data_IF_801115723324
#
_entry.id   IF_801115723324
#
_cell.length_a   1.000
_cell.length_b   1.000
_cell.length_c   1.000
_cell.angle_alpha   90.00
_cell.angle_beta   90.00
_cell.angle_gamma   90.00
#
_symmetry.space_group_name_H-M   'P 1'
#
loop_
_entity.id
_entity.type
_entity.pdbx_description
1 polymer ?
#
# COMPACT_ATOMS: atom_id res chain seq x y z
N UNK A 1 9.17 1.83 8.03
CA UNK A 1 7.61 1.44 7.04
C UNK A 1 7.22 2.83 6.61
N UNK A 2 6.70 2.81 5.00
CA UNK A 2 6.13 3.89 4.46
C UNK A 2 5.09 3.12 4.14
N UNK A 3 4.14 4.14 4.00
CA UNK A 3 2.99 4.19 3.42
C UNK A 3 2.99 4.82 1.47
N UNK A 4 2.38 3.90 0.86
CA UNK A 4 2.50 4.77 -0.76
C UNK A 4 0.86 4.71 -0.93
N UNK A 5 0.80 5.51 -1.91
CA UNK A 5 -0.25 5.84 -2.42
C UNK A 5 -0.57 5.48 -3.42
N UNK A 6 -1.54 4.33 -3.92
CA UNK A 6 -1.63 4.24 -5.80
C UNK A 6 -2.86 4.05 -5.95
N UNK A 7 -2.88 4.86 -6.99
CA UNK A 7 -3.50 5.56 -7.61
C UNK A 7 -3.86 4.55 -9.21
N UNK A 8 -5.53 4.39 -9.30
CA UNK A 8 -6.08 3.87 -10.14
C UNK A 8 -7.20 4.78 -11.47
N UNK A 9 -6.91 4.84 -12.17
CA UNK A 9 -7.10 5.43 -13.07
C UNK A 9 -7.37 5.59 -14.38
N UNK A 10 -7.68 6.65 -15.50
CA UNK A 10 -7.89 6.64 -16.94
C UNK A 10 -6.92 8.09 -17.16
N UNK A 11 -6.45 8.32 -17.95
CA UNK A 11 -5.83 9.45 -18.78
C UNK A 11 -7.23 10.20 -19.71
N UNK A 12 -6.33 11.01 -20.13
CA UNK A 12 -7.25 11.81 -21.06
C UNK A 12 -7.46 11.42 -22.39
N UNK A 13 -6.53 10.20 -22.79
CA UNK A 13 -6.61 9.28 -24.05
C UNK A 13 -7.02 8.47 -23.88
N UNK A 14 -7.70 7.66 -23.11
CA UNK A 14 -8.65 6.90 -22.66
C UNK A 14 -7.81 5.99 -21.67
N UNK A 15 -6.74 5.46 -21.86
CA UNK A 15 -5.65 4.90 -21.13
C UNK A 15 -5.95 4.84 -19.83
N UNK A 16 -6.52 3.31 -19.37
CA UNK A 16 -6.36 2.86 -17.78
C UNK A 16 -5.12 2.19 -17.62
N UNK A 17 -4.33 2.47 -16.21
CA UNK A 17 -3.47 2.69 -15.41
C UNK A 17 -3.53 2.58 -14.04
N UNK A 18 -2.68 2.20 -13.15
CA UNK A 18 -2.16 2.01 -11.70
C UNK A 18 -0.79 3.08 -11.67
N UNK A 19 -0.82 3.72 -10.48
CA UNK A 19 0.59 4.67 -10.34
C UNK A 19 0.87 4.33 -8.92
N UNK A 20 1.84 4.31 -8.50
CA UNK A 20 2.23 3.50 -7.63
C UNK A 20 3.05 5.05 -6.82
N UNK A 21 2.91 5.79 -5.76
CA UNK A 21 4.15 6.40 -5.46
C UNK A 21 3.36 8.42 -5.93
N UNK A 22 3.50 8.14 -7.36
CA UNK A 22 3.10 9.49 -8.28
C UNK A 22 1.62 9.21 -8.71
N UNK A 23 1.17 10.11 -8.11
CA UNK A 23 -0.32 10.73 -9.09
C UNK A 23 0.35 11.55 -10.36
N UNK A 24 0.22 11.16 -11.62
CA UNK A 24 -0.24 12.00 -12.87
C UNK A 24 -0.77 13.36 -12.53
N UNK A 25 -0.59 14.16 -13.54
CA UNK A 25 -1.29 15.12 -13.76
C UNK A 25 -2.54 15.01 -14.27
N UNK A 26 -2.68 14.42 -15.84
CA UNK A 26 -3.33 13.94 -16.47
C UNK A 26 -4.55 12.56 -16.56
N UNK A 27 -4.92 12.82 -15.07
CA UNK A 27 -5.21 11.23 -15.16
C UNK A 27 -6.71 12.01 -13.58
N UNK A 28 -8.01 10.86 -14.37
CA UNK A 28 -9.09 11.37 -13.75
C UNK A 28 -8.43 9.67 -12.84
N UNK A 29 -8.75 10.18 -11.42
CA UNK A 29 -8.42 9.12 -10.64
C UNK A 29 -10.05 8.37 -10.65
N UNK A 30 -10.17 6.91 -10.26
CA UNK A 30 -11.20 6.11 -9.89
C UNK A 30 -11.16 5.69 -8.59
N UNK A 31 -9.90 5.36 -8.33
CA UNK A 31 -9.70 4.75 -6.72
C UNK A 31 -8.45 5.26 -6.48
N UNK A 32 -8.49 5.61 -5.24
CA UNK A 32 -7.21 5.66 -4.50
C UNK A 32 -7.30 4.59 -3.36
N UNK A 33 -5.72 4.25 -3.11
CA UNK A 33 -5.61 2.79 -2.52
C UNK A 33 -3.94 3.49 -1.39
N UNK A 34 -4.57 3.66 -0.53
CA UNK A 34 -3.36 3.37 0.91
C UNK A 34 -2.41 1.72 0.93
N UNK A 35 -1.27 1.50 0.82
CA UNK A 35 -0.33 0.48 1.17
C UNK A 35 0.72 0.48 2.07
N UNK A 36 0.68 0.08 2.96
CA UNK A 36 1.63 0.08 3.79
C UNK A 36 3.00 -1.06 3.38
N UNK A 37 4.37 -0.53 3.40
CA UNK A 37 5.21 -1.23 3.18
C UNK A 37 6.44 -1.41 4.55
N UNK A 38 6.66 -2.64 4.54
CA UNK A 38 7.70 -2.65 5.81
C UNK A 38 9.40 -2.64 4.98
N UNK A 39 10.05 -1.58 5.88
CA UNK A 39 11.64 -1.38 5.50
C UNK A 39 12.01 -2.76 4.67
N UNK A 40 13.30 -2.65 3.58
CA UNK A 40 13.74 -3.66 3.84
C UNK A 40 14.36 -4.68 4.22
N UNK A 41 14.26 -5.92 3.90
CA UNK A 41 14.32 -6.68 4.86
C UNK A 41 13.33 -7.37 6.24
N UNK A 42 12.81 -6.66 6.15
CA UNK A 42 11.72 -6.93 7.43
C UNK A 42 10.03 -7.58 6.52
N UNK A 43 9.03 -7.75 7.40
CA UNK A 43 7.95 -8.07 7.02
C UNK A 43 6.72 -7.31 7.83
N UNK A 44 6.00 -7.45 7.55
CA UNK A 44 4.42 -6.74 8.82
C UNK A 44 3.64 -7.67 9.37
N UNK A 45 3.63 -7.66 10.47
CA UNK A 45 3.21 -8.64 11.48
C UNK A 45 2.09 -7.91 11.74
N UNK A 46 0.67 -8.84 12.03
CA UNK A 46 -0.46 -8.05 12.60
C UNK A 46 -0.58 -8.70 13.76
N UNK A 47 -0.77 -7.47 14.76
CA UNK A 47 -0.54 -8.06 16.12
C UNK A 47 -1.84 -8.24 16.81
N UNK A 48 -2.93 -8.27 15.81
CA UNK A 48 -4.41 -8.87 16.48
C UNK A 48 -4.40 -10.40 15.83
N UNK A 49 -3.96 -10.44 15.17
CA UNK A 49 -3.94 -11.99 14.19
C UNK A 49 -2.57 -12.54 14.10
N UNK A 50 -1.55 -11.82 14.00
CA UNK A 50 -0.02 -12.72 14.52
C UNK A 50 0.49 -13.08 13.21
N UNK A 51 -0.57 -12.61 12.04
CA UNK A 51 -0.36 -12.93 10.42
C UNK A 51 1.24 -12.32 9.76
N UNK A 52 2.11 -12.67 9.31
CA UNK A 52 2.90 -12.23 8.57
C UNK A 52 3.16 -11.83 7.41
N UNK A 53 3.33 -10.84 6.65
CA UNK A 53 2.74 -10.11 5.49
C UNK A 53 4.00 -9.53 4.62
N UNK A 54 4.16 -9.74 3.80
CA UNK A 54 4.96 -8.10 2.82
C UNK A 54 4.62 -6.91 2.69
N UNK A 55 3.09 -6.70 2.17
CA UNK A 55 2.52 -5.53 2.32
C UNK A 55 1.20 -5.71 2.45
N UNK A 56 0.43 -4.43 3.12
CA UNK A 56 -0.82 -4.45 3.71
C UNK A 56 -1.64 -3.48 3.05
N UNK A 57 -2.84 -3.68 2.33
CA UNK A 57 -3.91 -2.29 2.15
C UNK A 57 -4.36 -2.18 3.15
N UNK A 58 -4.27 -0.72 3.39
CA UNK A 58 -5.12 0.08 4.49
C UNK A 58 -6.64 0.55 4.28
N UNK A 59 -7.37 -0.08 5.26
CA UNK A 59 -9.13 -0.10 4.36
C UNK A 59 -9.95 0.86 6.12
N UNK A 60 -10.75 1.33 5.93
CA UNK A 60 -11.49 1.67 6.88
C UNK A 60 -11.14 0.54 8.45
N UNK A 61 -11.18 -0.14 8.29
CA UNK A 61 -11.21 -1.47 9.42
C UNK A 61 -9.35 -2.29 9.60
N UNK A 62 -8.88 -1.49 8.42
CA UNK A 62 -7.28 -1.86 8.98
C UNK A 62 -6.16 -0.57 8.39
N UNK A 63 -5.28 -0.51 9.99
CA UNK A 63 -4.77 0.90 10.34
C UNK A 63 -3.51 0.30 9.89
N UNK A 64 -2.79 1.09 9.85
CA UNK A 64 -1.05 1.25 10.13
C UNK A 64 -0.61 0.78 11.65
N UNK A 65 -1.41 0.87 12.68
CA UNK A 65 -1.40 0.55 14.08
C UNK A 65 -1.57 -0.50 14.24
N UNK A 66 -2.23 -1.59 13.57
CA UNK A 66 -2.14 -2.68 13.74
C UNK A 66 -1.13 -3.60 12.93
N UNK A 67 -0.20 -2.92 12.29
CA UNK A 67 1.14 -3.23 12.08
C UNK A 67 2.16 -3.21 13.15
N UNK A 68 3.61 -3.85 13.13
CA UNK A 68 4.49 -4.08 13.66
C UNK A 68 5.45 -4.60 12.51
N UNK A 69 6.63 -4.23 12.27
CA UNK A 69 8.09 -4.79 11.34
C UNK A 69 8.32 -5.96 12.23
N UNK A 70 8.44 -7.03 11.65
CA UNK A 70 9.70 -7.75 12.22
C UNK A 70 10.74 -8.29 11.52
N UNK A 71 12.01 -8.58 12.20
CA UNK A 71 12.91 -8.78 11.12
C UNK A 71 12.74 -10.26 10.66
N UNK A 72 13.23 -10.64 8.96
CA UNK A 72 13.34 -12.29 8.68
C UNK A 72 14.45 -13.08 9.52
N UNK A 73 14.46 -13.83 10.67
CA UNK A 73 15.81 -14.57 10.68
C UNK A 73 15.44 -15.48 9.60
N UNK A 74 16.78 -15.25 8.51
CA UNK A 74 17.05 -16.46 7.91
C UNK A 74 17.46 -17.85 8.76
#
# INVERSE_FOLDING_TARGET
MEIRTTYKGIREDGVKGIWCGFKPENITVLEEIQILYPDEGKQLKNKNTGEILYSVILTDNISQEDFEEVELKS
#
